data_IF_605864008584
#
_entry.id   IF_605864008584
#
_cell.length_a   1.000
_cell.length_b   1.000
_cell.length_c   1.000
_cell.angle_alpha   90.00
_cell.angle_beta   90.00
_cell.angle_gamma   90.00
#
_symmetry.space_group_name_H-M   'P 1'
#
loop_
_entity.id
_entity.type
_entity.pdbx_description
1 polymer ?
#
# COMPACT_ATOMS: atom_id res chain seq x y z
N UNK A 1 2.00 -5.90 4.05
CA UNK A 1 2.15 -4.97 5.10
C UNK A 1 3.99 -5.06 4.54
N UNK A 2 4.29 -3.50 3.90
CA UNK A 2 5.24 -3.33 3.59
C UNK A 2 5.71 -2.08 3.63
N UNK A 3 5.02 -1.41 4.94
CA UNK A 3 5.70 -0.38 5.06
C UNK A 3 6.38 -0.45 6.77
N UNK A 4 7.79 -0.08 7.29
CA UNK A 4 8.47 -0.27 8.32
C UNK A 4 7.52 0.38 9.47
N UNK A 5 6.75 1.90 9.51
CA UNK A 5 6.04 2.18 10.46
C UNK A 5 5.20 1.90 10.80
N UNK A 6 4.51 1.71 11.86
CA UNK A 6 3.08 1.88 12.16
C UNK A 6 2.38 2.84 12.24
N UNK A 7 0.97 3.36 11.70
CA UNK A 7 0.82 4.41 11.96
C UNK A 7 -0.07 4.54 13.32
N UNK A 8 -0.44 5.54 14.20
CA UNK A 8 -1.35 5.86 15.19
C UNK A 8 -2.89 5.54 14.50
N UNK A 9 -3.37 5.08 15.32
CA UNK A 9 -4.72 4.81 15.05
C UNK A 9 -5.75 5.97 14.46
N UNK A 10 -5.40 6.93 15.39
CA UNK A 10 -5.61 8.80 14.59
C UNK A 10 -5.66 8.76 13.45
N UNK A 11 -3.94 8.95 12.84
CA UNK A 11 -3.62 8.86 11.49
C UNK A 11 -4.65 7.77 10.72
N UNK A 12 -4.67 7.01 10.94
CA UNK A 12 -5.53 6.53 9.93
C UNK A 12 -7.13 6.90 9.76
N UNK A 13 -7.52 8.06 10.08
CA UNK A 13 -8.91 8.78 9.95
C UNK A 13 -8.15 9.92 9.53
N UNK A 14 -8.05 9.61 7.43
CA UNK A 14 -7.15 10.73 6.86
C UNK A 14 -8.46 10.91 5.72
N UNK A 15 -7.78 12.12 5.47
CA UNK A 15 -8.90 12.85 3.93
C UNK A 15 -10.36 13.56 5.15
N UNK A 16 -11.59 14.33 4.55
CA UNK A 16 -12.63 14.57 5.76
C UNK A 16 -13.49 14.00 5.94
N UNK A 17 -13.07 12.80 7.49
CA UNK A 17 -13.98 12.08 7.56
C UNK A 17 -15.45 12.66 8.28
N UNK A 18 -15.98 11.77 7.83
CA UNK A 18 -17.53 12.15 8.38
C UNK A 18 -18.05 11.83 9.38
N UNK A 19 -16.97 10.74 10.11
CA UNK A 19 -16.95 9.93 11.35
C UNK A 19 -15.55 10.10 11.81
N UNK A 20 -15.65 9.90 13.15
CA UNK A 20 -14.26 9.98 14.51
C UNK A 20 -14.26 8.84 14.75
N UNK A 21 -13.88 7.62 14.73
CA UNK A 21 -13.50 6.68 15.82
C UNK A 21 -12.58 6.63 16.75
N UNK A 22 -12.96 6.29 18.00
CA UNK A 22 -11.87 5.90 18.69
C UNK A 22 -11.29 4.57 18.76
N UNK A 23 -9.96 4.79 19.20
CA UNK A 23 -8.81 3.79 18.61
C UNK A 23 -9.63 2.60 19.32
N UNK A 24 -10.20 2.34 20.09
CA UNK A 24 -10.41 1.03 20.77
C UNK A 24 -11.37 0.29 19.48
N UNK A 25 -11.93 1.17 18.49
CA UNK A 25 -13.21 0.65 18.11
C UNK A 25 -12.23 0.22 16.38
N UNK A 26 -11.07 1.35 16.06
CA UNK A 26 -10.48 0.77 14.66
C UNK A 26 -9.56 -0.02 15.34
N UNK A 27 -8.81 -0.35 16.22
CA UNK A 27 -8.44 -1.45 16.49
C UNK A 27 -9.16 -3.23 16.76
N UNK A 28 -10.83 -3.01 17.02
CA UNK A 28 -11.99 -4.02 16.65
C UNK A 28 -11.62 -4.18 15.23
N UNK A 29 -11.72 -3.00 14.46
CA UNK A 29 -11.75 -3.17 12.74
C UNK A 29 -10.74 -4.48 12.38
N UNK A 30 -9.67 -3.76 12.91
CA UNK A 30 -8.05 -4.23 11.99
C UNK A 30 -8.66 -5.71 12.51
N UNK A 31 -8.71 -5.93 13.85
CA UNK A 31 -8.37 -7.77 13.82
C UNK A 31 -9.47 -8.32 13.23
N UNK A 32 -10.85 -7.38 12.81
CA UNK A 32 -11.97 -7.91 12.13
C UNK A 32 -11.41 -8.33 10.68
N UNK A 33 -10.66 -7.29 10.09
CA UNK A 33 -10.68 -7.37 8.45
C UNK A 33 -8.91 -8.70 8.84
N UNK A 34 -8.01 -8.81 9.62
CA UNK A 34 -7.06 -9.54 9.47
C UNK A 34 -7.58 -10.75 9.75
N UNK A 35 -8.64 -11.38 10.81
CA UNK A 35 -9.44 -12.91 10.27
C UNK A 35 -9.75 -13.23 9.55
N UNK A 36 -10.82 -11.93 8.90
CA UNK A 36 -11.40 -12.38 7.56
C UNK A 36 -10.66 -12.70 6.50
N UNK A 37 -9.47 -12.10 6.50
CA UNK A 37 -8.44 -12.11 5.35
C UNK A 37 -7.55 -13.42 5.77
N UNK A 38 -7.92 -14.13 7.02
CA UNK A 38 -7.18 -15.27 7.23
C UNK A 38 -5.45 -14.93 8.37
N UNK A 39 -5.33 -13.77 7.83
CA UNK A 39 -3.70 -13.28 8.25
C UNK A 39 -3.04 -13.17 6.98
N UNK A 40 -3.94 -13.35 5.50
CA UNK A 40 -3.10 -12.74 4.51
C UNK A 40 -3.30 -11.86 4.12
N UNK A 41 -1.94 -11.20 4.55
CA UNK A 41 -2.06 -9.50 4.28
C UNK A 41 -1.22 -9.35 3.33
N UNK A 42 -0.83 -10.25 2.42
CA UNK A 42 0.60 -10.10 1.30
C UNK A 42 -0.30 -10.32 -0.27
N UNK A 43 -1.26 -9.27 -0.78
CA UNK A 43 -1.94 -9.02 -1.70
C UNK A 43 -0.31 -8.70 -2.83
N UNK A 44 -0.96 -9.38 -4.12
CA UNK A 44 -0.25 -8.69 -5.25
C UNK A 44 -0.67 -8.07 -5.79
N UNK A 45 0.00 -6.69 -5.93
CA UNK A 45 -0.27 -5.71 -6.67
C UNK A 45 0.73 -5.25 -7.71
N UNK A 46 0.19 -4.37 -8.80
CA UNK A 46 0.91 -4.10 -9.72
C UNK A 46 2.23 -3.67 -9.68
N UNK A 47 2.47 -3.00 -8.43
CA UNK A 47 3.70 -2.15 -8.00
C UNK A 47 4.33 -3.28 -7.37
N UNK A 48 4.12 -4.94 -7.38
CA UNK A 48 4.89 -5.46 -6.73
C UNK A 48 5.98 -6.60 -8.19
N UNK A 49 5.69 -6.13 -9.22
CA UNK A 49 6.30 -6.52 -10.40
C UNK A 49 7.44 -5.15 -11.11
N UNK A 50 7.29 -3.91 -10.71
CA UNK A 50 8.21 -2.63 -11.26
C UNK A 50 9.17 -2.84 -11.01
N UNK A 51 10.03 -3.42 -9.81
CA UNK A 51 11.32 -3.94 -10.10
C UNK A 51 11.65 -4.67 -11.27
N UNK A 52 10.91 -6.04 -11.15
CA UNK A 52 10.96 -6.82 -12.16
C UNK A 52 10.99 -6.41 -13.44
N UNK A 53 10.17 -5.79 -13.99
CA UNK A 53 9.62 -5.30 -15.50
C UNK A 53 10.66 -3.69 -15.31
N UNK A 54 11.23 -3.36 -14.61
CA UNK A 54 12.36 -2.07 -14.99
C UNK A 54 13.80 -2.82 -15.27
N UNK A 55 14.22 -3.97 -14.65
CA UNK A 55 15.41 -4.27 -14.76
C UNK A 55 15.62 -5.30 -16.25
N UNK A 56 14.16 -6.15 -16.96
CA UNK A 56 14.23 -6.03 -18.07
C UNK A 56 13.88 -5.74 -19.06
N UNK A 57 13.27 -4.04 -19.08
CA UNK A 57 13.29 -3.48 -19.77
C UNK A 57 14.51 -2.79 -20.21
N UNK A 58 14.79 -2.00 -19.20
CA UNK A 58 15.89 -0.81 -19.04
C UNK A 58 17.58 -1.69 -19.42
N UNK A 59 17.35 -3.12 -18.89
CA UNK A 59 19.27 -3.37 -19.36
C UNK A 59 20.31 -3.33 -18.19
N UNK A 60 19.45 -2.17 -17.47
CA UNK A 60 20.33 -2.45 -15.96
C UNK A 60 19.99 -2.46 -14.81
N UNK A 61 21.00 -3.11 -13.85
CA UNK A 61 20.00 -3.85 -12.66
C UNK A 61 19.58 -3.01 -11.62
N UNK A 62 19.63 -1.82 -11.71
CA UNK A 62 19.05 -1.15 -10.81
C UNK A 62 18.30 0.30 -11.43
N UNK A 63 16.53 -0.13 -11.28
CA UNK A 63 15.79 1.00 -11.11
C UNK A 63 15.99 2.12 -10.37
N UNK A 64 16.67 3.40 -11.33
CA UNK A 64 16.78 4.79 -10.70
C UNK A 64 15.20 4.72 -10.12
N UNK A 65 15.16 5.81 -8.97
CA UNK A 65 13.82 6.01 -7.85
C UNK A 65 13.10 6.99 -9.08
N UNK A 66 13.48 7.62 -10.15
CA UNK A 66 12.60 8.54 -11.02
C UNK A 66 11.84 7.72 -11.46
N UNK A 67 11.96 6.16 -11.93
CA UNK A 67 11.47 5.35 -12.89
C UNK A 67 10.23 4.47 -12.23
N UNK A 68 10.47 4.19 -11.13
CA UNK A 68 9.77 3.92 -9.81
C UNK A 68 8.69 4.75 -9.17
N UNK A 69 8.95 5.97 -8.95
CA UNK A 69 7.87 6.61 -8.81
C UNK A 69 6.74 7.07 -10.18
N UNK A 70 7.41 7.03 -11.59
CA UNK A 70 6.77 7.05 -12.67
C UNK A 70 5.96 6.34 -13.15
N UNK A 71 6.26 4.67 -12.72
CA UNK A 71 5.94 3.66 -12.56
C UNK A 71 4.37 3.56 -12.03
N UNK A 72 4.29 3.83 -10.59
CA UNK A 72 3.28 4.04 -9.86
C UNK A 72 2.34 5.26 -10.16
N UNK A 73 2.44 6.06 -10.57
CA UNK A 73 2.38 6.99 -10.80
C UNK A 73 1.02 6.65 -12.27
N UNK A 74 1.60 5.96 -13.36
CA UNK A 74 0.97 5.09 -14.46
C UNK A 74 -0.04 4.02 -14.07
N UNK A 75 0.49 3.33 -12.97
CA UNK A 75 -0.37 2.15 -12.56
C UNK A 75 -1.28 2.88 -11.60
N UNK A 76 -1.78 3.85 -10.87
CA UNK A 76 -2.73 4.71 -10.31
C UNK A 76 -3.43 5.40 -10.91
N UNK A 77 -2.91 5.97 -11.69
CA UNK A 77 -3.80 6.49 -13.03
C UNK A 77 -4.82 5.54 -13.96
N UNK A 78 -4.56 4.35 -14.02
CA UNK A 78 -5.81 3.51 -15.23
C UNK A 78 -6.34 2.84 -13.55
N UNK A 79 -6.42 3.05 -12.60
CA UNK A 79 -7.44 2.31 -11.41
C UNK A 79 -8.51 3.92 -11.10
N UNK A 80 -8.33 4.74 -11.61
CA UNK A 80 -8.79 5.99 -11.64
C UNK A 80 -10.28 5.68 -12.81
#
# INVERSE_FOLDING_TARGET
MEEVKVPHSVDLQVGEPRFVFHAKTIQRMELMVLSTLGWKMQALTPCSFIDYFLAKISCEKHAEKSSIARSVQLILNIIK
#
